data_IF_408401943230
#
_entry.id   IF_408401943230
#
_cell.length_a   1.000
_cell.length_b   1.000
_cell.length_c   1.000
_cell.angle_alpha   90.00
_cell.angle_beta   90.00
_cell.angle_gamma   90.00
#
_symmetry.space_group_name_H-M   'P 1'
#
loop_
_entity.id
_entity.type
_entity.pdbx_description
1 polymer ?
#
# COMPACT_ATOMS: atom_id res chain seq x y z
N UNK A 1 -14.87 -7.28 9.13
CA UNK A 1 -13.69 -6.01 9.76
C UNK A 1 -12.66 -6.23 9.20
N UNK A 2 -12.02 -4.88 8.83
CA UNK A 2 -10.58 -5.16 8.42
C UNK A 2 -9.27 -5.16 9.51
N UNK A 3 -8.58 -5.71 9.29
CA UNK A 3 -7.35 -5.13 10.55
C UNK A 3 -5.93 -5.70 9.53
N UNK A 4 -4.78 -4.56 10.00
CA UNK A 4 -3.68 -5.14 9.21
C UNK A 4 -2.64 -5.75 10.38
N UNK A 5 -2.77 -6.72 9.71
CA UNK A 5 -1.52 -8.10 10.80
C UNK A 5 -0.07 -7.29 10.68
N UNK A 6 0.35 -6.79 11.61
CA UNK A 6 1.81 -6.75 11.39
C UNK A 6 2.70 -7.47 11.67
N UNK A 7 2.73 -8.55 12.73
CA UNK A 7 3.69 -9.82 13.28
C UNK A 7 2.37 -10.63 13.64
N UNK A 8 2.88 -11.80 14.37
CA UNK A 8 2.36 -12.44 14.65
C UNK A 8 1.52 -12.18 16.14
N UNK A 9 0.61 -12.24 16.64
CA UNK A 9 -0.42 -11.59 17.35
C UNK A 9 -0.34 -9.56 17.55
N UNK A 10 0.15 -9.41 16.60
CA UNK A 10 0.32 -7.60 16.78
C UNK A 10 -0.54 -7.43 15.32
N UNK A 11 -1.65 -6.66 15.34
CA UNK A 11 -2.63 -6.26 14.39
C UNK A 11 -3.05 -4.51 14.70
N UNK A 12 -2.94 -4.13 13.83
CA UNK A 12 -3.44 -3.01 13.74
C UNK A 12 -4.91 -2.96 13.41
N UNK A 13 -5.89 -2.47 14.07
CA UNK A 13 -7.15 -2.40 14.18
C UNK A 13 -7.62 -1.04 14.01
N UNK A 14 -9.29 -1.25 13.32
CA UNK A 14 -9.60 0.35 12.96
C UNK A 14 -9.89 1.27 14.65
N UNK A 15 -9.73 0.40 15.80
CA UNK A 15 -10.32 1.05 17.05
C UNK A 15 -8.70 1.61 17.32
N UNK A 16 -7.41 1.17 17.17
CA UNK A 16 -6.42 2.09 17.19
C UNK A 16 -5.96 3.42 16.75
N UNK A 17 -6.41 2.69 15.40
CA UNK A 17 -6.47 3.96 13.91
C UNK A 17 -7.44 5.43 15.05
N UNK A 18 -8.55 5.11 15.57
CA UNK A 18 -9.52 6.36 15.76
C UNK A 18 -8.83 6.73 16.93
N UNK A 19 -8.36 5.81 18.20
CA UNK A 19 -7.91 6.11 19.45
C UNK A 19 -6.58 7.22 18.98
N UNK A 20 -5.58 7.29 17.54
CA UNK A 20 -4.54 7.34 17.57
C UNK A 20 -4.55 8.76 17.16
N UNK A 21 -3.40 9.33 16.92
CA UNK A 21 -2.93 10.41 15.66
C UNK A 21 -2.02 9.71 14.73
N UNK A 22 -2.23 9.23 13.83
CA UNK A 22 -2.00 8.74 12.44
C UNK A 22 -0.72 9.66 12.08
N UNK A 23 0.18 9.29 11.73
CA UNK A 23 0.96 9.75 10.96
C UNK A 23 0.57 10.53 10.07
N UNK A 24 1.28 12.02 8.63
CA UNK A 24 0.74 12.24 8.14
C UNK A 24 1.17 11.56 6.53
N UNK A 25 1.91 10.92 6.99
CA UNK A 25 2.39 9.71 5.43
C UNK A 25 2.09 8.38 6.26
N UNK A 26 2.16 7.30 5.07
CA UNK A 26 1.83 5.98 5.60
C UNK A 26 2.03 4.92 4.01
N UNK A 27 3.20 3.60 4.04
CA UNK A 27 2.63 2.89 3.44
C UNK A 27 2.48 1.60 4.09
N UNK A 28 1.29 1.34 3.84
CA UNK A 28 0.43 0.02 4.16
C UNK A 28 0.37 -0.84 3.29
N UNK A 29 1.75 -1.53 3.35
CA UNK A 29 2.38 -2.49 1.96
C UNK A 29 2.69 -4.31 2.59
N UNK A 30 1.42 -4.75 2.82
CA UNK A 30 0.99 -6.22 3.41
C UNK A 30 0.29 -6.91 2.38
N UNK A 31 0.12 -8.06 2.33
CA UNK A 31 -1.46 -8.26 1.67
C UNK A 31 -2.55 -8.01 1.70
N UNK A 32 -3.01 -7.19 0.80
CA UNK A 32 -4.87 -6.84 1.36
C UNK A 32 -4.58 -5.56 2.12
N UNK A 33 -3.62 -4.45 2.41
CA UNK A 33 -3.17 -3.24 3.38
C UNK A 33 -4.54 -2.66 3.35
N UNK A 34 -5.32 -2.36 1.85
CA UNK A 34 -6.55 -1.47 1.87
C UNK A 34 -7.77 -2.56 1.34
N UNK A 35 -8.02 -3.87 1.52
CA UNK A 35 -8.79 -4.52 1.34
C UNK A 35 -8.78 -5.79 2.21
N UNK A 36 -10.13 -6.63 2.27
CA UNK A 36 -10.17 -7.89 3.09
C UNK A 36 -10.49 -8.86 2.55
N UNK A 37 -10.07 -10.16 1.81
CA UNK A 37 -10.30 -11.14 1.18
C UNK A 37 -12.12 -11.57 1.52
N UNK A 38 -12.39 -12.18 0.57
CA UNK A 38 -13.73 -12.96 0.29
C UNK A 38 -15.14 -11.92 1.12
N UNK A 39 -14.69 -10.95 1.37
CA UNK A 39 -15.86 -9.73 1.53
C UNK A 39 -16.50 -9.23 -0.05
N UNK A 40 -17.52 -9.41 0.07
CA UNK A 40 -18.37 -8.70 -0.98
C UNK A 40 -18.05 -7.22 -1.13
N UNK A 41 -19.36 -6.88 -2.10
CA UNK A 41 -19.85 -5.14 -2.11
C UNK A 41 -20.55 -4.64 -0.28
N UNK A 42 -19.08 -4.24 0.59
CA UNK A 42 -18.86 -4.11 1.93
C UNK A 42 -18.77 -2.46 2.05
N UNK A 43 -18.77 -1.89 2.76
CA UNK A 43 -18.29 -0.60 3.30
C UNK A 43 -16.95 -0.70 2.88
N UNK A 44 -16.51 0.58 1.88
CA UNK A 44 -14.71 0.59 1.56
C UNK A 44 -13.94 1.01 2.80
N UNK A 45 -14.34 0.70 4.61
CA UNK A 45 -13.51 1.13 5.33
C UNK A 45 -12.37 0.26 5.33
N UNK A 46 -11.05 0.82 5.56
CA UNK A 46 -9.76 -0.12 5.45
C UNK A 46 -9.28 0.83 6.08
N UNK A 47 -8.06 0.50 6.78
CA UNK A 47 -7.36 0.76 7.67
C UNK A 47 -6.69 2.20 6.67
N UNK A 48 -6.41 2.30 5.03
CA UNK A 48 -6.16 3.15 4.52
C UNK A 48 -7.51 4.27 4.30
N UNK A 49 -8.33 4.23 4.51
CA UNK A 49 -9.46 4.98 4.71
C UNK A 49 -9.61 6.22 5.80
N UNK A 50 -9.59 4.98 6.90
CA UNK A 50 -9.44 5.63 8.54
C UNK A 50 -8.44 6.55 8.74
N UNK A 51 -7.32 6.32 8.05
CA UNK A 51 -6.25 6.96 8.63
C UNK A 51 -6.19 8.56 7.64
N UNK A 52 -7.20 8.54 6.57
CA UNK A 52 -7.40 9.62 5.33
C UNK A 52 -8.32 10.32 6.48
N UNK A 53 -9.37 9.78 7.32
CA UNK A 53 -10.54 10.39 8.05
C UNK A 53 -9.39 10.91 9.39
N UNK A 54 -8.56 10.00 9.63
CA UNK A 54 -7.81 10.95 11.17
C UNK A 54 -6.52 11.64 10.55
N UNK A 55 -6.59 12.20 9.34
CA UNK A 55 -5.28 13.45 8.91
C UNK A 55 -4.26 13.04 8.29
N UNK A 56 -4.18 11.52 8.23
CA UNK A 56 -3.47 11.33 7.01
C UNK A 56 -3.18 11.28 5.45
N UNK A 57 -2.57 12.13 5.36
CA UNK A 57 -2.43 12.93 3.92
C UNK A 57 -1.87 11.79 2.94
N UNK A 58 -0.54 11.28 3.07
CA UNK A 58 0.15 10.50 1.70
C UNK A 58 -0.01 9.23 2.40
N UNK A 59 -0.96 8.54 1.46
CA UNK A 59 -0.73 6.87 2.27
C UNK A 59 -1.14 6.06 0.19
N UNK A 60 -0.05 5.75 0.66
CA UNK A 60 0.61 4.14 -0.08
C UNK A 60 -0.06 3.43 0.64
N UNK A 61 -0.72 2.11 -0.44
CA UNK A 61 -1.28 0.82 0.21
C UNK A 61 -1.67 -0.22 -1.09
N UNK A 62 -1.53 -1.18 -0.39
CA UNK A 62 -2.00 -2.39 -1.36
C UNK A 62 -3.08 -3.05 -1.48
N UNK A 63 -3.90 -2.73 -2.79
CA UNK A 63 -5.61 -3.40 -2.90
C UNK A 63 -5.86 -4.54 -3.08
N UNK A 64 -4.83 -5.64 -3.27
CA UNK A 64 -4.97 -6.66 -3.29
C UNK A 64 -3.60 -7.34 -2.95
N UNK A 65 -3.83 -9.01 -2.81
CA UNK A 65 -2.67 -9.11 -2.79
C UNK A 65 -1.54 -9.23 -3.56
N UNK A 66 0.25 -8.78 -2.79
CA UNK A 66 1.39 -8.92 -3.29
C UNK A 66 2.12 -9.73 -3.21
N UNK A 67 2.83 -10.42 -4.12
CA UNK A 67 3.63 -11.50 -3.95
C UNK A 67 4.84 -10.88 -3.17
N UNK A 68 4.86 -11.93 -2.47
CA UNK A 68 6.07 -12.18 -1.25
C UNK A 68 7.12 -12.79 -2.04
N UNK A 69 8.30 -12.42 -2.86
CA UNK A 69 8.84 -12.78 -3.76
C UNK A 69 10.03 -11.36 -4.18
N UNK A 70 11.61 -11.76 -4.03
CA UNK A 70 12.54 -10.70 -3.77
C UNK A 70 12.16 -9.83 -4.90
N UNK A 71 11.56 -10.08 -6.12
CA UNK A 71 10.74 -8.93 -7.17
C UNK A 71 10.15 -8.14 -6.81
N UNK A 72 9.11 -8.46 -6.37
CA UNK A 72 7.92 -7.86 -5.52
C UNK A 72 8.65 -6.93 -4.53
N UNK A 73 10.00 -7.21 -3.77
CA UNK A 73 10.05 -6.48 -2.32
C UNK A 73 11.12 -5.43 -3.42
N UNK A 74 11.57 -5.47 -4.33
CA UNK A 74 12.75 -4.71 -5.26
C UNK A 74 11.85 -3.43 -5.73
N UNK A 75 10.58 -4.06 -6.34
CA UNK A 75 9.83 -2.68 -6.71
C UNK A 75 9.12 -1.94 -5.54
N UNK A 76 8.85 -2.82 -4.71
CA UNK A 76 8.73 -1.73 -3.47
C UNK A 76 9.09 -0.88 -2.51
N UNK A 77 11.23 -1.14 -3.01
CA UNK A 77 12.04 -0.46 -2.30
C UNK A 77 12.28 0.77 -3.19
N UNK A 78 12.04 -0.13 -4.59
CA UNK A 78 12.35 1.12 -5.10
C UNK A 78 11.34 2.49 -5.43
N UNK A 79 9.96 2.04 -5.35
CA UNK A 79 9.27 3.03 -5.14
C UNK A 79 9.44 4.03 -3.38
N UNK A 80 9.69 3.42 -2.65
CA UNK A 80 10.30 3.83 -1.08
C UNK A 80 10.90 4.47 -1.60
N UNK A 81 11.86 4.47 -2.14
CA UNK A 81 13.34 5.15 -2.47
C UNK A 81 12.85 6.70 -2.95
N UNK A 82 12.39 6.43 -4.12
CA UNK A 82 11.73 7.62 -4.69
C UNK A 82 10.43 8.46 -4.19
N UNK A 83 10.06 7.61 -3.34
CA UNK A 83 9.19 8.22 -2.14
C UNK A 83 9.75 9.18 -1.16
N UNK A 84 11.14 9.24 -0.93
CA UNK A 84 11.75 10.13 -0.06
C UNK A 84 11.48 11.86 -0.53
N UNK A 85 11.92 11.68 -2.32
CA UNK A 85 12.56 12.81 -2.42
C UNK A 85 10.97 13.68 -3.51
N UNK A 86 9.98 12.50 -3.73
CA UNK A 86 8.89 12.87 -4.54
C UNK A 86 7.78 12.84 -4.14
N UNK A 87 6.65 13.43 -4.60
CA UNK A 87 5.43 12.95 -4.13
C UNK A 87 5.50 11.48 -4.49
N UNK A 88 4.38 10.97 -3.18
CA UNK A 88 4.16 9.24 -3.52
C UNK A 88 3.55 8.89 -5.14
N UNK A 89 2.43 9.82 -5.59
CA UNK A 89 2.20 9.42 -7.15
C UNK A 89 3.22 9.49 -8.09
N UNK A 90 3.91 10.37 -7.88
CA UNK A 90 5.02 11.03 -8.91
C UNK A 90 6.08 9.84 -8.35
N UNK A 91 6.30 9.34 -7.39
CA UNK A 91 7.42 7.87 -7.11
C UNK A 91 7.17 6.93 -7.75
N UNK A 92 5.37 6.69 -7.17
CA UNK A 92 4.88 5.35 -7.95
C UNK A 92 5.10 4.96 -9.32
N UNK A 93 4.50 6.34 -10.30
CA UNK A 93 4.75 5.84 -11.72
C UNK A 93 5.83 5.85 -12.55
N UNK A 94 7.01 6.89 -11.78
CA UNK A 94 8.49 6.26 -12.04
C UNK A 94 9.13 5.07 -11.62
N UNK A 95 8.76 4.66 -10.40
CA UNK A 95 8.63 3.54 -10.32
C UNK A 95 8.42 2.13 -11.21
N UNK A 96 7.25 2.50 -11.41
CA UNK A 96 6.31 1.28 -12.29
C UNK A 96 7.15 1.45 -13.91
N UNK A 97 7.65 2.83 -14.17
CA UNK A 97 7.94 2.98 -15.50
C UNK A 97 9.02 2.28 -15.43
N UNK A 98 10.10 2.41 -14.68
CA UNK A 98 11.23 1.80 -14.56
C UNK A 98 11.67 0.47 -14.34
N UNK A 99 10.26 -0.13 -13.56
CA UNK A 99 10.19 -1.72 -13.54
C UNK A 99 9.56 -1.85 -14.85
N UNK A 100 8.77 -1.69 -15.75
CA UNK A 100 8.69 -2.09 -17.06
C UNK A 100 9.41 -1.75 -18.27
N UNK A 101 10.24 -0.86 -17.85
CA UNK A 101 11.30 -0.93 -18.61
C UNK A 101 12.38 -2.33 -18.62
N UNK A 102 12.12 -2.97 -17.86
CA UNK A 102 12.67 -4.13 -17.88
C UNK A 102 11.81 -5.69 -18.90
N UNK A 103 12.25 -6.32 -19.70
CA UNK A 103 11.84 -6.75 -20.55
C UNK A 103 10.96 -8.47 -19.27
N UNK A 104 12.56 -9.17 -18.54
CA UNK A 104 11.84 -9.72 -17.91
C UNK A 104 10.95 -9.54 -16.65
N UNK A 105 10.14 -8.46 -15.75
CA UNK A 105 9.40 -7.54 -15.07
C UNK A 105 8.18 -7.74 -15.82
N UNK A 106 8.48 -6.64 -17.11
CA UNK A 106 7.77 -6.47 -17.78
C UNK A 106 6.85 -7.79 -18.31
N UNK A 107 6.90 -8.65 -18.55
CA UNK A 107 6.44 -10.43 -19.23
C UNK A 107 5.94 -10.83 -17.47
N UNK A 108 6.32 -10.37 -16.25
CA UNK A 108 6.15 -11.54 -15.15
C UNK A 108 4.50 -10.88 -14.55
N UNK A 109 4.33 -11.56 -13.42
CA UNK A 109 2.71 -11.52 -12.89
C UNK A 109 3.08 -9.88 -12.20
N UNK A 110 1.64 -9.29 -12.39
CA UNK A 110 1.07 -8.30 -12.54
C UNK A 110 0.99 -8.19 -10.72
N UNK A 111 0.90 -8.92 -10.00
CA UNK A 111 1.12 -8.67 -8.79
C UNK A 111 2.53 -8.81 -7.96
N UNK A 112 3.10 -8.09 -8.84
CA UNK A 112 4.60 -8.18 -7.91
C UNK A 112 4.37 -6.65 -7.57
N UNK A 113 3.25 -6.01 -8.72
CA UNK A 113 3.42 -4.11 -8.67
C UNK A 113 2.28 -3.77 -9.06
N UNK A 114 1.51 -4.08 -9.45
CA UNK A 114 0.10 -3.64 -9.71
C UNK A 114 -1.20 -3.30 -8.22
N UNK A 115 -0.43 -4.19 -7.64
CA UNK A 115 -1.68 -3.92 -6.40
C UNK A 115 -1.49 -2.77 -5.56
N UNK A 116 -0.06 -2.26 -5.77
CA UNK A 116 0.10 -0.49 -5.12
C UNK A 116 -0.49 0.18 -5.24
N UNK A 117 -1.47 1.09 -4.68
CA UNK A 117 -1.84 2.31 -4.95
C UNK A 117 -1.78 3.31 -4.19
N UNK A 118 -1.67 4.41 -4.71
CA UNK A 118 -1.31 5.87 -3.68
C UNK A 118 -2.72 6.67 -3.85
N UNK A 119 -3.36 7.29 -2.26
CA UNK A 119 -4.52 7.66 -1.95
C UNK A 119 -4.36 8.54 -0.85
N UNK A 120 -4.83 9.77 -1.54
CA UNK A 120 -5.03 11.06 -0.25
C UNK A 120 -4.81 12.46 -1.18
N UNK A 121 -4.15 13.11 -0.73
CA UNK A 121 -4.10 14.64 -1.38
C UNK A 121 -2.45 14.61 -1.29
N UNK A 122 -2.12 15.14 -2.23
CA UNK A 122 -0.59 15.40 -2.72
C UNK A 122 0.11 17.17 -2.58
#
# INVERSE_FOLDING_TARGET
>A
MHCLELDEHVALTPADLMRAEPPPALALIACWGAHSPGQGWGDPLSIATLALARNSRRIAATVSELLDDAASSRFVNMFLDYAQAQPMPQALQRATQRWMSHPGYRNGYLSRWAPLVVVGTW
#
